data_IF_554528619915
#
_entry.id   IF_554528619915
#
_cell.length_a   1.000
_cell.length_b   1.000
_cell.length_c   1.000
_cell.angle_alpha   90.00
_cell.angle_beta   90.00
_cell.angle_gamma   90.00
#
_symmetry.space_group_name_H-M   'P 1'
#
loop_
_entity.id
_entity.type
_entity.pdbx_description
1 polymer ?
#
# COMPACT_ATOMS: atom_id res chain seq x y z
N UNK A 1 15.38 21.64 -16.16
CA UNK A 1 16.23 20.61 -16.11
C UNK A 1 16.14 19.85 -14.84
N UNK A 2 14.86 20.67 -13.76
CA UNK A 2 15.15 20.16 -12.29
C UNK A 2 13.77 19.47 -11.97
N UNK A 3 12.63 20.05 -12.19
CA UNK A 3 11.70 18.86 -12.54
C UNK A 3 11.58 17.38 -13.58
N UNK A 4 12.12 17.31 -14.75
CA UNK A 4 12.13 16.13 -15.32
C UNK A 4 13.25 15.33 -14.25
N UNK A 5 13.82 15.66 -13.41
CA UNK A 5 14.90 14.70 -13.01
C UNK A 5 14.29 14.20 -11.32
N UNK A 6 13.40 15.36 -10.84
CA UNK A 6 12.81 14.81 -9.89
C UNK A 6 11.49 13.84 -10.25
N UNK A 7 11.14 13.78 -11.27
CA UNK A 7 10.07 13.01 -12.02
C UNK A 7 10.79 11.82 -11.87
N UNK A 8 11.85 11.89 -12.57
CA UNK A 8 12.98 10.63 -12.89
C UNK A 8 13.50 9.73 -11.67
N UNK A 9 13.44 10.75 -10.86
CA UNK A 9 14.00 10.09 -9.26
C UNK A 9 12.52 9.72 -8.04
N UNK A 10 11.49 10.21 -8.56
CA UNK A 10 10.52 9.51 -8.25
C UNK A 10 9.75 8.36 -8.68
N UNK A 11 10.09 8.20 -10.34
CA UNK A 11 9.73 6.96 -11.03
C UNK A 11 10.84 5.87 -10.66
N UNK A 12 11.76 5.82 -9.89
CA UNK A 12 12.58 5.08 -9.66
C UNK A 12 12.81 4.54 -7.98
N UNK A 13 11.86 5.43 -7.44
CA UNK A 13 11.20 5.40 -5.57
C UNK A 13 12.06 5.95 -5.06
N UNK A 14 13.44 6.54 -5.34
CA UNK A 14 14.11 7.79 -4.53
C UNK A 14 13.25 9.32 -4.17
N UNK A 15 12.31 8.58 -3.14
CA UNK A 15 11.38 9.95 -2.85
C UNK A 15 11.77 10.87 -2.19
N UNK A 16 12.84 10.57 -1.34
CA UNK A 16 13.47 11.96 -0.36
C UNK A 16 14.71 12.74 -1.24
N UNK A 17 15.19 12.27 -2.12
CA UNK A 17 16.23 12.86 -3.17
C UNK A 17 14.81 13.41 -4.43
N UNK A 18 13.86 13.30 -4.74
CA UNK A 18 12.90 13.53 -5.01
C UNK A 18 12.14 15.00 -4.70
N UNK A 19 11.91 14.49 -3.20
CA UNK A 19 11.30 15.82 -2.35
C UNK A 19 12.48 16.91 -2.09
N UNK A 20 13.84 16.71 -2.45
CA UNK A 20 14.86 17.72 -1.38
C UNK A 20 14.82 18.33 -3.09
N UNK A 21 15.52 17.97 -4.10
CA UNK A 21 14.69 18.79 -5.29
C UNK A 21 13.90 19.60 -5.65
N UNK A 22 12.42 18.91 -5.84
CA UNK A 22 11.40 19.34 -6.05
C UNK A 22 11.23 20.72 -4.65
N UNK A 23 11.26 20.65 -3.53
CA UNK A 23 11.48 22.04 -2.51
C UNK A 23 12.35 23.06 -3.35
N UNK A 24 13.85 22.33 -3.30
CA UNK A 24 14.87 23.52 -4.33
C UNK A 24 14.06 24.40 -5.18
N UNK A 25 13.37 23.29 -6.50
CA UNK A 25 12.87 24.21 -7.45
C UNK A 25 11.58 25.29 -6.84
N UNK A 26 10.94 24.56 -6.14
CA UNK A 26 9.97 25.69 -5.53
C UNK A 26 10.31 26.94 -4.60
N UNK A 27 11.82 26.70 -3.74
CA UNK A 27 12.40 27.88 -3.52
C UNK A 27 12.67 28.82 -4.16
N UNK A 28 13.16 28.26 -5.75
CA UNK A 28 13.88 29.43 -6.46
C UNK A 28 12.91 30.00 -7.37
N UNK A 29 12.06 29.40 -7.89
CA UNK A 29 11.04 29.58 -9.06
C UNK A 29 9.35 29.65 -8.48
N UNK A 30 9.53 29.44 -7.49
CA UNK A 30 8.19 29.63 -6.79
C UNK A 30 7.08 28.06 -6.60
N UNK A 31 5.92 28.54 -6.50
CA UNK A 31 5.11 27.33 -6.38
C UNK A 31 4.11 27.17 -8.00
N UNK A 32 4.21 26.47 -8.72
CA UNK A 32 3.76 25.83 -10.19
C UNK A 32 3.25 24.79 -9.37
N UNK A 33 1.56 24.85 -9.88
CA UNK A 33 1.02 23.72 -10.16
C UNK A 33 1.58 22.29 -10.53
N UNK A 34 2.66 22.19 -11.11
CA UNK A 34 3.02 21.17 -11.61
C UNK A 34 3.89 20.33 -10.50
N UNK A 35 4.70 21.67 -9.79
CA UNK A 35 5.73 21.39 -8.47
C UNK A 35 5.28 20.76 -7.51
N UNK A 36 3.82 21.74 -6.94
CA UNK A 36 3.40 21.36 -6.10
C UNK A 36 2.45 19.83 -5.83
N UNK A 37 1.58 19.37 -7.15
CA UNK A 37 1.53 18.30 -7.85
C UNK A 37 2.74 17.03 -7.55
N UNK A 38 3.44 17.33 -8.12
CA UNK A 38 5.04 16.10 -7.69
C UNK A 38 4.86 15.91 -6.54
N UNK A 39 5.33 17.22 -5.77
CA UNK A 39 5.55 17.31 -4.09
C UNK A 39 4.41 16.63 -3.63
N UNK A 40 3.06 16.89 -3.50
CA UNK A 40 1.82 16.08 -3.35
C UNK A 40 1.83 14.65 -3.60
N UNK A 41 2.45 13.83 -4.07
CA UNK A 41 2.35 12.95 -4.53
C UNK A 41 3.96 12.61 -3.81
N UNK A 42 5.00 12.56 -3.96
CA UNK A 42 5.99 12.24 -2.89
C UNK A 42 5.99 12.63 -1.35
N UNK A 43 5.14 13.25 -0.72
CA UNK A 43 4.32 13.32 0.52
C UNK A 43 3.85 11.90 0.65
N UNK A 44 3.12 11.73 -0.19
CA UNK A 44 1.85 10.56 -0.01
C UNK A 44 3.03 9.62 -0.14
N UNK A 45 4.11 9.27 -1.03
CA UNK A 45 4.42 7.76 -1.19
C UNK A 45 5.73 7.91 0.45
N UNK A 46 5.36 9.33 0.43
CA UNK A 46 6.73 9.28 2.33
C UNK A 46 5.80 8.80 3.67
N UNK A 47 4.65 8.68 2.71
CA UNK A 47 3.48 8.73 4.22
C UNK A 47 3.15 9.93 4.63
N UNK A 48 3.75 11.30 4.55
CA UNK A 48 3.15 12.45 5.31
C UNK A 48 2.14 13.19 4.80
N UNK A 49 1.28 12.74 5.02
CA UNK A 49 -0.76 12.60 4.44
C UNK A 49 -0.54 13.88 4.78
N UNK A 50 -0.28 14.70 5.76
CA UNK A 50 -0.85 16.26 6.39
C UNK A 50 -0.23 16.83 5.17
N UNK A 51 0.89 16.81 5.03
CA UNK A 51 1.47 17.68 3.73
C UNK A 51 1.31 17.20 2.18
N UNK A 52 1.16 16.30 2.07
CA UNK A 52 -0.30 15.86 1.45
C UNK A 52 -1.20 16.37 0.80
N UNK A 53 -1.85 16.68 2.05
CA UNK A 53 -3.58 16.62 1.79
C UNK A 53 -3.55 18.57 1.47
N UNK A 54 -2.47 19.26 2.50
CA UNK A 54 -2.31 20.83 2.37
C UNK A 54 -1.87 21.45 1.04
N UNK A 55 -0.87 19.96 0.06
CA UNK A 55 -0.24 20.72 -1.11
C UNK A 55 -1.77 20.05 -2.36
N UNK A 56 -2.31 19.42 -2.08
CA UNK A 56 -4.13 18.85 -2.82
C UNK A 56 -4.82 20.18 -2.53
N UNK A 57 -4.69 20.21 -1.36
CA UNK A 57 -6.10 21.29 -1.14
C UNK A 57 -5.51 22.56 -1.58
N UNK A 58 -4.24 23.00 -1.83
CA UNK A 58 -3.84 24.33 -2.57
C UNK A 58 -4.30 24.28 -4.10
N UNK A 59 -3.61 22.75 -4.19
CA UNK A 59 -4.00 22.46 -6.45
C UNK A 59 -5.61 22.34 -6.50
N UNK A 60 -6.87 21.97 -5.56
CA UNK A 60 -8.15 21.84 -5.68
C UNK A 60 -8.80 23.48 -5.60
N UNK A 61 -7.87 23.90 -4.24
CA UNK A 61 -8.76 26.14 -4.52
C UNK A 61 -8.16 26.31 -5.93
N UNK A 62 -7.27 26.39 -6.49
CA UNK A 62 -6.76 26.68 -8.23
C UNK A 62 -7.69 26.17 -9.74
N UNK A 63 -7.94 24.58 -9.08
CA UNK A 63 -8.56 24.35 -10.06
C UNK A 63 -9.66 23.05 -9.53
N UNK A 64 -11.01 23.69 -8.94
CA UNK A 64 -12.04 23.03 -8.41
C UNK A 64 -12.96 22.09 -8.97
N UNK A 65 -12.38 21.65 -10.62
CA UNK A 65 -13.03 20.76 -11.20
C UNK A 65 -12.45 19.86 -12.05
N UNK A 66 -10.99 19.90 -11.60
CA UNK A 66 -10.40 18.94 -12.09
C UNK A 66 -10.52 17.77 -11.23
N UNK A 67 -10.77 16.99 -12.05
CA UNK A 67 -11.07 15.49 -11.71
C UNK A 67 -9.75 14.33 -11.02
N UNK A 68 -8.31 14.46 -11.45
CA UNK A 68 -7.41 14.01 -11.26
C UNK A 68 -6.96 14.77 -10.18
N UNK A 69 -6.90 16.15 -9.70
CA UNK A 69 -6.64 16.33 -8.54
C UNK A 69 -7.71 16.41 -7.18
N UNK A 70 -8.90 16.44 -7.95
CA UNK A 70 -9.84 15.59 -6.59
C UNK A 70 -10.24 13.98 -6.07
N UNK A 71 -9.64 13.31 -7.18
CA UNK A 71 -9.40 11.83 -7.00
C UNK A 71 -8.08 11.57 -6.33
N UNK A 72 -7.09 12.39 -6.30
CA UNK A 72 -5.64 12.23 -5.84
C UNK A 72 -5.90 12.49 -4.55
N UNK A 73 -6.79 13.61 -4.16
CA UNK A 73 -7.50 14.16 -3.06
C UNK A 73 -8.07 12.87 -1.90
N UNK A 74 -9.14 12.63 -2.76
CA UNK A 74 -9.21 11.51 -2.32
C UNK A 74 -8.86 10.36 -1.82
N UNK A 75 -7.81 10.10 -2.47
CA UNK A 75 -6.54 9.00 -2.03
C UNK A 75 -6.23 9.08 -0.68
N UNK A 76 -5.55 10.59 -0.71
CA UNK A 76 -4.79 11.03 0.52
C UNK A 76 -5.81 10.95 1.34
N UNK A 77 -6.84 11.34 1.51
CA UNK A 77 -8.36 11.38 2.59
C UNK A 77 -8.56 10.27 3.53
N UNK A 78 -8.28 8.90 2.68
CA UNK A 78 -8.25 7.41 3.11
C UNK A 78 -7.10 7.53 3.58
N UNK A 79 -6.17 7.52 2.87
CA UNK A 79 -4.85 7.55 4.05
C UNK A 79 -4.75 8.00 5.65
N UNK A 80 -5.44 9.09 5.48
CA UNK A 80 -5.41 9.62 6.68
C UNK A 80 -7.13 9.02 7.70
N UNK A 81 -7.82 8.30 6.81
CA UNK A 81 -9.00 7.24 7.47
C UNK A 81 -9.82 8.54 7.55
N UNK A 82 -9.92 9.35 6.78
CA UNK A 82 -11.04 10.39 6.65
C UNK A 82 -11.78 9.74 5.32
N UNK A 83 -12.73 8.56 5.69
CA UNK A 83 -13.30 7.83 4.33
C UNK A 83 -14.88 8.06 3.95
N UNK A 84 -14.99 8.80 5.10
CA UNK A 84 -16.65 9.02 4.32
C UNK A 84 -16.40 10.52 3.24
N UNK A 85 -15.46 11.67 3.62
CA UNK A 85 -15.21 12.46 2.81
C UNK A 85 -14.15 12.26 1.23
N UNK A 86 -13.25 10.85 1.58
CA UNK A 86 -12.58 10.03 0.50
C UNK A 86 -13.66 9.97 -0.41
N UNK A 87 -14.59 8.84 -0.03
CA UNK A 87 -15.76 8.78 -1.02
C UNK A 87 -16.91 10.01 -1.42
N UNK A 88 -16.81 10.95 -0.92
CA UNK A 88 -17.40 11.90 -1.94
C UNK A 88 -16.53 12.16 -2.68
N UNK A 89 -15.39 12.40 -2.44
CA UNK A 89 -14.49 13.09 -3.39
C UNK A 89 -14.12 12.18 -4.71
N UNK A 90 -14.17 10.77 -4.49
CA UNK A 90 -13.90 9.64 -5.30
C UNK A 90 -15.43 9.78 -6.19
N UNK A 91 -16.45 10.08 -5.71
CA UNK A 91 -18.09 10.11 -6.47
C UNK A 91 -17.85 11.48 -7.31
N UNK A 92 -17.43 12.64 -6.73
CA UNK A 92 -16.88 13.43 -7.59
C UNK A 92 -16.12 13.43 -8.55
N UNK A 93 -15.03 13.18 -8.08
CA UNK A 93 -14.34 13.20 -9.66
C UNK A 93 -14.79 12.35 -10.47
N UNK A 94 -15.39 11.31 -10.41
CA UNK A 94 -16.42 10.44 -11.44
C UNK A 94 -17.32 10.92 -12.22
N UNK A 95 -18.33 11.47 -11.45
CA UNK A 95 -19.41 12.31 -11.86
C UNK A 95 -18.67 13.68 -13.03
N UNK A 96 -17.48 14.47 -12.60
CA UNK A 96 -16.81 15.19 -13.56
C UNK A 96 -16.29 14.61 -15.13
N UNK A 97 -15.59 13.20 -14.83
CA UNK A 97 -15.30 12.63 -15.86
C UNK A 97 -15.44 11.04 -15.98
N UNK A 98 -16.78 10.60 -16.42
CA UNK A 98 -17.29 9.64 -16.23
C UNK A 98 -17.14 8.54 -17.19
N UNK A 99 -16.31 8.71 -18.05
CA UNK A 99 -15.40 7.82 -18.99
C UNK A 99 -14.22 7.63 -18.92
N UNK A 100 -13.81 8.24 -18.00
CA UNK A 100 -12.20 7.93 -17.97
C UNK A 100 -12.32 6.32 -16.96
N UNK A 101 -11.82 5.36 -17.36
CA UNK A 101 -11.54 3.90 -16.44
C UNK A 101 -10.87 4.11 -15.15
N UNK A 102 -10.17 5.37 -15.09
CA UNK A 102 -9.16 5.17 -14.02
C UNK A 102 -10.06 5.65 -13.04
N UNK A 103 -11.28 6.41 -12.94
CA UNK A 103 -12.14 7.08 -11.88
C UNK A 103 -12.61 5.83 -11.46
N UNK A 104 -13.33 4.88 -12.01
CA UNK A 104 -13.93 3.56 -11.72
C UNK A 104 -12.51 2.71 -10.71
N UNK A 105 -11.84 2.55 -11.27
CA UNK A 105 -10.44 1.37 -10.60
C UNK A 105 -9.93 2.38 -9.64
N UNK A 106 -9.88 3.52 -9.41
CA UNK A 106 -9.75 4.29 -8.44
C UNK A 106 -10.92 4.07 -7.25
N UNK A 107 -12.26 4.23 -7.34
CA UNK A 107 -13.08 4.00 -6.07
C UNK A 107 -12.97 2.69 -6.10
N UNK A 108 -12.89 1.64 -6.81
CA UNK A 108 -13.18 0.71 -6.88
C UNK A 108 -11.87 -0.05 -5.46
N UNK A 109 -10.50 0.33 -5.93
CA UNK A 109 -9.45 0.38 -5.43
C UNK A 109 -9.92 0.93 -3.55
N UNK A 110 -10.81 1.88 -3.33
CA UNK A 110 -10.71 2.53 -1.72
C UNK A 110 -11.89 1.45 -1.85
N UNK A 111 -13.32 1.05 -2.05
CA UNK A 111 -13.99 0.61 -1.92
C UNK A 111 -13.56 -1.18 -1.22
N UNK A 112 -12.90 -1.73 -1.82
CA UNK A 112 -11.95 -2.83 -1.31
C UNK A 112 -11.39 -2.78 -0.06
N UNK A 113 -10.70 -1.42 0.04
CA UNK A 113 -9.89 -1.05 1.33
C UNK A 113 -10.74 -0.95 2.39
N UNK A 114 -11.89 -0.69 1.61
CA UNK A 114 -13.00 0.07 3.05
C UNK A 114 -13.87 -0.84 3.63
N UNK A 115 -14.27 -2.41 2.76
CA UNK A 115 -14.49 -3.63 2.97
C UNK A 115 -15.87 -3.64 1.72
N UNK A 116 -16.40 -2.40 1.09
CA UNK A 116 -17.16 -2.83 -0.25
C UNK A 116 -17.19 -3.30 -1.21
N UNK A 117 -16.70 -4.92 -0.93
CA UNK A 117 -16.36 -5.66 -1.82
C UNK A 117 -16.90 -5.85 -3.16
N UNK A 118 -18.88 -5.69 -2.48
CA UNK A 118 -19.39 -6.18 -4.06
C UNK A 118 -19.52 -4.51 -4.97
N UNK A 119 -19.68 -3.49 -4.11
CA UNK A 119 -19.32 -2.54 -4.81
C UNK A 119 -18.03 -1.85 -5.74
N UNK A 120 -16.98 -2.37 -5.30
CA UNK A 120 -15.64 -2.54 -5.30
C UNK A 120 -15.34 -3.62 -7.31
N UNK A 121 -16.28 -4.54 -6.85
CA UNK A 121 -16.61 -5.80 -8.26
C UNK A 121 -17.07 -4.83 -9.32
N UNK A 122 -18.27 -4.09 -8.81
CA UNK A 122 -19.41 -3.36 -9.74
C UNK A 122 -18.32 -1.84 -10.38
N UNK A 123 -17.44 -1.50 -9.96
CA UNK A 123 -16.50 -0.42 -10.45
C UNK A 123 -15.11 -1.08 -11.43
N UNK A 124 -14.57 -1.82 -10.89
CA UNK A 124 -13.72 -2.57 -11.26
C UNK A 124 -14.47 -3.17 -13.05
N UNK A 125 -15.43 -3.58 -12.60
CA UNK A 125 -16.36 -4.12 -14.09
C UNK A 125 -16.70 -2.88 -14.85
N UNK A 126 -16.96 -1.94 -14.56
CA UNK A 126 -16.73 -0.56 -15.44
C UNK A 126 -15.61 0.05 -15.62
N UNK A 127 -14.77 -0.22 -14.89
CA UNK A 127 -13.04 0.53 -15.83
C UNK A 127 -13.30 -0.91 -16.97
N UNK A 128 -12.84 -2.03 -16.46
CA UNK A 128 -12.72 -2.70 -17.74
C UNK A 128 -13.93 -2.87 -19.17
N UNK A 129 -15.00 -2.53 -18.34
CA UNK A 129 -16.18 -1.97 -20.02
C UNK A 129 -15.59 -0.60 -20.47
N UNK A 130 -14.69 0.30 -20.20
CA UNK A 130 -14.20 1.50 -20.79
C UNK A 130 -13.04 0.84 -21.15
N UNK A 131 -11.86 0.56 -20.44
CA UNK A 131 -10.77 0.08 -21.01
C UNK A 131 -10.52 -1.70 -20.62
N UNK A 132 -10.97 -2.70 -21.80
CA UNK A 132 -11.08 -3.69 -21.90
C UNK A 132 -9.36 -4.05 -21.24
N UNK A 133 -8.54 -3.72 -22.06
CA UNK A 133 -7.07 -4.19 -21.77
C UNK A 133 -6.32 -3.77 -20.72
N UNK A 134 -6.76 -2.89 -19.81
CA UNK A 134 -6.31 -2.72 -18.50
C UNK A 134 -5.88 -4.19 -17.80
N UNK A 135 -5.02 -4.91 -17.92
CA UNK A 135 -4.68 -5.75 -16.59
C UNK A 135 -4.93 -5.41 -15.08
N UNK A 136 -4.57 -4.44 -15.03
CA UNK A 136 -4.34 -4.17 -13.21
C UNK A 136 -6.08 -4.03 -12.45
N UNK A 137 -7.03 -3.64 -13.75
CA UNK A 137 -8.03 -3.71 -13.32
C UNK A 137 -8.73 -5.55 -13.07
N UNK A 138 -8.55 -6.28 -14.07
CA UNK A 138 -8.72 -7.27 -14.36
C UNK A 138 -8.01 -8.14 -12.81
N UNK A 139 -6.81 -8.09 -12.80
CA UNK A 139 -6.04 -8.41 -11.31
C UNK A 139 -6.87 -8.09 -10.27
N UNK A 140 -7.02 -6.62 -9.97
CA UNK A 140 -7.33 -6.33 -8.68
C UNK A 140 -8.99 -6.89 -8.76
N UNK A 141 -9.65 -6.85 -9.86
CA UNK A 141 -11.21 -7.51 -9.82
C UNK A 141 -11.14 -9.31 -8.84
N UNK A 142 -10.17 -9.81 -9.67
CA UNK A 142 -10.00 -11.10 -9.41
C UNK A 142 -9.47 -11.01 -8.08
N UNK A 143 -8.42 -10.36 -7.55
CA UNK A 143 -8.41 -10.10 -6.09
C UNK A 143 -9.38 -10.08 -4.68
N UNK A 144 -10.48 -8.92 -5.52
CA UNK A 144 -11.50 -8.82 -4.53
C UNK A 144 -12.91 -10.50 -4.40
N UNK A 145 -13.01 -10.76 -5.85
CA UNK A 145 -13.55 -11.99 -5.77
C UNK A 145 -12.83 -13.19 -5.18
N UNK A 146 -11.71 -13.65 -4.93
CA UNK A 146 -11.18 -14.00 -3.82
C UNK A 146 -11.43 -13.70 -2.58
N UNK A 147 -11.16 -12.78 -2.04
CA UNK A 147 -11.83 -12.45 -0.92
C UNK A 147 -13.32 -12.52 -0.71
N UNK A 148 -14.02 -12.68 -1.56
CA UNK A 148 -15.75 -13.26 -1.00
C UNK A 148 -16.04 -14.56 -1.72
N UNK A 149 -14.36 -15.44 -1.84
CA UNK A 149 -14.64 -16.62 -1.88
C UNK A 149 -15.33 -16.89 -3.57
N UNK A 150 -15.47 -16.02 -4.66
CA UNK A 150 -15.73 -16.73 -6.04
C UNK A 150 -14.46 -16.80 -6.76
N UNK A 151 -14.01 -17.90 -6.67
CA UNK A 151 -12.84 -18.89 -6.89
C UNK A 151 -12.51 -18.92 -8.32
N UNK A 152 -13.70 -19.34 -8.88
CA UNK A 152 -13.81 -19.52 -10.41
C UNK A 152 -13.88 -18.50 -11.08
N UNK A 153 -14.08 -17.38 -11.00
CA UNK A 153 -14.23 -15.65 -11.18
C UNK A 153 -13.18 -15.07 -11.27
N UNK A 154 -12.32 -15.69 -9.58
CA UNK A 154 -11.19 -15.04 -9.59
C UNK A 154 -10.19 -15.35 -10.83
N UNK A 155 -10.11 -16.76 -10.89
CA UNK A 155 -8.81 -17.65 -11.61
C UNK A 155 -9.48 -16.83 -13.18
N UNK A 156 -10.62 -16.43 -14.02
CA UNK A 156 -10.73 -16.30 -14.79
C UNK A 156 -10.36 -14.48 -15.19
N UNK A 157 -11.05 -13.88 -14.23
CA UNK A 157 -9.84 -12.23 -13.82
C UNK A 157 -8.43 -12.40 -13.83
N UNK A 158 -7.95 -13.15 -13.70
CA UNK A 158 -6.57 -13.42 -13.28
C UNK A 158 -5.79 -14.21 -14.37
N UNK A 159 -6.40 -15.14 -15.35
CA UNK A 159 -6.14 -15.47 -16.63
C UNK A 159 -5.99 -14.60 -17.19
N UNK A 160 -7.27 -13.58 -17.42
CA UNK A 160 -7.59 -12.48 -18.54
C UNK A 160 -6.23 -11.35 -18.60
N UNK A 161 -5.77 -11.11 -17.03
CA UNK A 161 -4.69 -10.09 -16.45
C UNK A 161 -3.34 -10.77 -17.06
N UNK A 162 -2.96 -11.81 -17.13
CA UNK A 162 -1.93 -12.64 -17.10
C UNK A 162 -1.85 -12.49 -19.04
N UNK A 163 -3.06 -12.42 -19.83
CA UNK A 163 -2.69 -12.54 -21.31
C UNK A 163 -2.67 -11.13 -21.89
N UNK A 164 -3.30 -10.46 -21.16
CA UNK A 164 -2.59 -8.68 -21.80
C UNK A 164 -1.42 -8.79 -21.18
N UNK A 165 -0.52 -8.98 -20.21
CA UNK A 165 0.99 -8.57 -20.49
C UNK A 165 1.58 -9.70 -20.74
N UNK A 166 1.01 -10.62 -21.23
CA UNK A 166 2.13 -11.50 -21.48
C UNK A 166 2.76 -12.63 -20.48
N UNK A 167 2.14 -13.09 -19.85
CA UNK A 167 2.82 -13.46 -18.68
C UNK A 167 2.38 -14.95 -18.89
N UNK A 168 2.58 -15.99 -18.43
CA UNK A 168 2.30 -17.47 -18.59
C UNK A 168 3.03 -17.55 -17.32
N UNK A 169 2.07 -17.99 -16.57
CA UNK A 169 2.67 -18.88 -15.61
C UNK A 169 3.40 -20.22 -15.41
N UNK A 170 4.80 -20.46 -14.87
CA UNK A 170 4.84 -21.82 -15.13
C UNK A 170 4.16 -22.96 -14.93
N UNK A 171 3.33 -23.84 -15.40
CA UNK A 171 2.60 -24.41 -15.01
C UNK A 171 3.86 -25.28 -14.00
N UNK A 172 3.19 -26.09 -12.76
CA UNK A 172 3.77 -27.14 -11.77
C UNK A 172 3.88 -27.92 -12.65
N UNK A 173 5.40 -27.96 -13.75
CA UNK A 173 6.25 -29.10 -14.34
C UNK A 173 6.84 -30.22 -13.30
N UNK A 174 5.56 -31.34 -12.94
CA UNK A 174 6.01 -32.51 -11.72
C UNK A 174 5.71 -31.88 -10.79
N UNK A 175 5.29 -31.31 -9.93
CA UNK A 175 5.46 -31.47 -8.46
C UNK A 175 5.21 -33.17 -7.68
N UNK A 176 4.85 -33.57 -8.89
CA UNK A 176 4.28 -35.45 -8.88
C UNK A 176 5.42 -36.05 -9.04
N UNK A 177 6.37 -36.75 -8.37
CA UNK A 177 7.26 -37.54 -7.80
C UNK A 177 8.45 -37.54 -7.00
N UNK A 178 8.59 -36.20 -6.45
CA UNK A 178 10.01 -36.41 -5.53
C UNK A 178 9.75 -36.40 -4.06
N UNK A 179 8.72 -36.06 -3.70
CA UNK A 179 8.19 -35.98 -2.05
C UNK A 179 7.37 -36.62 -1.24
N UNK A 180 7.15 -37.88 -1.95
CA UNK A 180 6.95 -39.57 -1.29
C UNK A 180 8.09 -39.97 -0.91
N UNK A 181 8.88 -39.01 -0.05
CA UNK A 181 10.35 -40.15 1.34
C UNK A 181 10.94 -38.83 2.18
N UNK A 182 9.93 -37.81 2.22
CA UNK A 182 10.52 -37.35 3.83
C UNK A 182 9.30 -37.51 4.74
N UNK A 183 9.58 -38.48 5.60
CA UNK A 183 9.02 -38.00 6.49
C UNK A 183 8.45 -36.66 7.13
N UNK A 184 7.15 -36.55 7.52
CA UNK A 184 7.42 -35.11 7.89
C UNK A 184 8.54 -34.71 8.88
N UNK A 185 8.86 -33.68 8.67
CA UNK A 185 9.89 -33.24 9.10
C UNK A 185 9.17 -32.85 10.80
N UNK A 186 10.26 -33.31 11.58
CA UNK A 186 9.79 -32.81 13.04
C UNK A 186 9.59 -31.90 13.78
N UNK A 187 8.48 -31.67 14.13
CA UNK A 187 8.15 -30.20 14.10
C UNK A 187 9.27 -29.86 16.01
N UNK A 188 9.84 -29.02 15.59
CA UNK A 188 10.55 -29.16 17.23
C UNK A 188 9.74 -29.35 17.77
N UNK A 189 9.82 -29.92 19.03
CA UNK A 189 9.05 -30.11 20.14
C UNK A 189 8.91 -29.25 21.36
N UNK A 190 8.10 -28.55 20.74
CA UNK A 190 7.40 -27.00 21.61
C UNK A 190 7.28 -27.58 22.82
N UNK A 191 8.10 -27.76 23.85
CA UNK A 191 8.07 -27.92 24.96
C UNK A 191 6.82 -27.38 25.85
N UNK A 192 5.54 -28.64 25.54
CA UNK A 192 4.49 -27.68 26.30
C UNK A 192 4.41 -27.31 27.16
N UNK A 193 4.37 -25.52 27.07
CA UNK A 193 4.30 -24.38 27.83
C UNK A 193 3.31 -24.83 28.82
N UNK A 194 3.78 -25.19 30.09
CA UNK A 194 2.95 -25.77 31.12
C UNK A 194 1.83 -24.75 30.91
N UNK A 195 0.11 -24.26 30.83
CA UNK A 195 -0.40 -23.19 31.27
C UNK A 195 -0.41 -23.53 32.60
N UNK A 196 0.41 -22.35 32.95
CA UNK A 196 0.17 -21.16 33.98
C UNK A 196 -0.40 -20.49 33.63
N UNK A 197 -1.97 -20.43 33.96
CA UNK A 197 -2.66 -19.34 33.83
C UNK A 197 -2.24 -18.53 34.87
N UNK A 198 -1.42 -17.67 34.64
CA UNK A 198 -1.01 -16.80 35.58
C UNK A 198 -1.30 -14.84 34.91
N UNK A 199 -2.52 -14.02 35.29
CA UNK A 199 -2.67 -13.26 34.46
C UNK A 199 -1.57 -12.31 34.10
N UNK A 200 -1.22 -11.77 33.11
CA UNK A 200 -0.62 -11.03 32.86
C UNK A 200 -1.07 -9.55 33.44
N UNK A 201 0.09 -9.06 34.41
CA UNK A 201 -0.42 -8.35 35.42
C UNK A 201 1.11 -7.19 34.75
N UNK A 202 0.70 -5.73 35.34
CA UNK A 202 1.81 -4.69 35.01
C UNK A 202 2.86 -5.15 35.91
N UNK A 203 2.70 -5.52 37.18
CA UNK A 203 3.50 -6.15 38.19
C UNK A 203 4.62 -7.46 37.78
N UNK A 204 3.72 -8.33 36.61
CA UNK A 204 4.70 -9.31 36.31
C UNK A 204 5.91 -8.98 35.21
N UNK A 205 5.39 -7.99 34.56
CA UNK A 205 6.40 -7.40 33.47
C UNK A 205 7.08 -6.28 34.03
N UNK A 206 7.08 -5.84 35.21
CA UNK A 206 7.80 -4.97 36.07
C UNK A 206 9.04 -6.04 36.56
N UNK A 207 8.28 -7.45 37.00
CA UNK A 207 9.25 -8.28 37.81
C UNK A 207 10.00 -8.56 36.51
N UNK A 208 9.70 -8.94 35.60
CA UNK A 208 10.33 -9.31 34.88
C UNK A 208 11.51 -8.64 33.88
N UNK A 209 11.26 -6.76 33.78
CA UNK A 209 12.04 -5.89 33.39
C UNK A 209 13.25 -5.55 34.60
N UNK A 210 12.68 -5.95 35.61
CA UNK A 210 13.70 -5.89 37.27
C UNK A 210 14.77 -6.63 36.60
N UNK A 211 14.38 -8.19 36.47
CA UNK A 211 15.51 -9.13 36.46
C UNK A 211 16.60 -8.97 34.99
N UNK A 212 15.77 -8.37 34.40
CA UNK A 212 16.79 -8.25 32.97
C UNK A 212 17.87 -6.73 33.22
N UNK A 213 17.66 -6.00 34.30
CA UNK A 213 18.06 -5.23 35.01
C UNK A 213 19.01 -5.31 36.24
N UNK A 214 18.59 -6.23 36.69
CA UNK A 214 19.66 -6.98 37.36
C UNK A 214 20.55 -8.51 37.41
N UNK A 215 20.46 -8.75 36.65
CA UNK A 215 21.48 -9.85 36.02
C UNK A 215 22.56 -9.76 35.25
N UNK A 216 23.93 -9.40 35.50
CA UNK A 216 24.94 -8.95 35.21
C UNK A 216 25.05 -9.50 33.45
N UNK A 217 24.76 -10.82 33.05
CA UNK A 217 24.93 -11.79 32.11
C UNK A 217 24.42 -11.01 31.00
N UNK A 218 22.81 -11.09 31.50
CA UNK A 218 21.53 -10.71 30.62
C UNK A 218 21.92 -9.29 29.99
N UNK A 219 22.16 -8.18 30.75
CA UNK A 219 23.24 -6.73 30.64
C UNK A 219 23.72 -6.96 29.51
N UNK A 220 24.89 -7.32 29.75
CA UNK A 220 25.92 -7.65 28.97
C UNK A 220 25.50 -8.18 27.22
N UNK A 221 24.97 -9.02 27.30
CA UNK A 221 23.99 -9.52 26.39
C UNK A 221 23.34 -8.63 25.31
N UNK A 222 22.45 -7.75 25.87
CA UNK A 222 21.43 -6.70 25.56
C UNK A 222 22.58 -5.35 24.94
N UNK A 223 23.47 -5.22 25.69
CA UNK A 223 24.63 -4.30 25.06
C UNK A 223 25.32 -4.60 24.01
N UNK A 224 25.57 -5.81 24.04
CA UNK A 224 26.34 -6.31 22.51
C UNK A 224 25.06 -6.73 21.70
N UNK A 225 23.94 -6.93 21.71
CA UNK A 225 23.24 -7.02 20.46
C UNK A 225 23.01 -5.10 19.82
N UNK A 226 22.45 -4.68 21.38
CA UNK A 226 22.39 -2.98 20.80
C UNK A 226 24.02 -2.56 20.31
N UNK A 227 24.76 -2.63 20.13
CA UNK A 227 26.22 -2.21 20.08
C UNK A 227 26.03 -3.42 18.56
N UNK A 228 25.65 -4.34 17.99
CA UNK A 228 25.52 -4.74 16.63
C UNK A 228 24.98 -4.10 15.82
N UNK A 229 23.62 -3.96 16.56
CA UNK A 229 22.96 -3.40 15.61
C UNK A 229 23.19 -1.53 15.74
N UNK A 230 23.20 -1.02 16.20
CA UNK A 230 23.44 0.11 16.21
C UNK A 230 24.81 1.03 16.06
N UNK A 231 25.87 -0.21 15.13
CA UNK A 231 27.24 -0.07 15.55
C UNK A 231 27.42 -0.29 13.58
N UNK A 232 26.39 -0.21 12.86
CA UNK A 232 26.51 -0.39 11.89
C UNK A 232 26.06 0.86 11.02
N UNK A 233 26.81 1.57 10.90
CA UNK A 233 27.62 2.90 10.08
C UNK A 233 28.34 2.55 9.14
#
# INVERSE_FOLDING_TARGET
MSLERSLELFSVGKFEQSLALIETCISQEGKSTDYVSLRARIFTRLGNFDSALEDFDYLYALEPFNPSIINDRAVVLHLLKRNDEAMAEFDRALNLDPKNPYRFASRAYFKDRIGDLLGAIEDYEKAIELDPEDAVSHNNKGLVEEKLGYMAKAKKSFEKADELVGYKPEQPSNLSKETESQSPIPLPEIQKAQKTTKKLTIGYFMETLNRLVSDKATQQEFKDFLKKKLGRK
#
